data_IF_088225302720
#
_entry.id   IF_088225302720
#
_cell.length_a   1.000
_cell.length_b   1.000
_cell.length_c   1.000
_cell.angle_alpha   90.00
_cell.angle_beta   90.00
_cell.angle_gamma   90.00
#
_symmetry.space_group_name_H-M   'P 1'
#
loop_
_entity.id
_entity.type
_entity.pdbx_description
1 polymer ?
#
# COMPACT_ATOMS: atom_id res chain seq x y z
N UNK A 1 12.58 -9.89 -22.87
CA UNK A 1 13.25 -11.03 -22.74
C UNK A 1 13.91 -10.89 -21.04
N UNK A 2 13.50 -9.63 -20.50
CA UNK A 2 13.90 -9.20 -18.85
C UNK A 2 12.66 -8.88 -18.15
N UNK A 3 12.01 -8.05 -18.70
CA UNK A 3 10.90 -7.10 -18.16
C UNK A 3 9.53 -7.26 -18.74
N UNK A 4 9.10 -8.06 -19.16
CA UNK A 4 7.74 -8.15 -20.26
C UNK A 4 6.55 -8.54 -18.62
N UNK A 5 6.91 -8.97 -17.97
CA UNK A 5 5.85 -8.50 -16.79
C UNK A 5 5.69 -7.86 -15.81
N UNK A 6 6.73 -6.97 -15.85
CA UNK A 6 7.02 -5.99 -14.42
C UNK A 6 5.95 -4.82 -14.23
N UNK A 7 5.32 -4.55 -15.56
CA UNK A 7 4.17 -3.34 -15.68
C UNK A 7 2.91 -4.33 -14.71
N UNK A 8 2.85 -5.95 -14.97
CA UNK A 8 1.82 -6.76 -14.83
C UNK A 8 1.84 -6.72 -13.52
N UNK A 9 2.77 -6.66 -12.86
CA UNK A 9 3.47 -7.49 -11.62
C UNK A 9 3.13 -5.83 -10.60
N UNK A 10 3.60 -4.91 -10.89
CA UNK A 10 3.37 -3.73 -10.80
C UNK A 10 1.83 -3.42 -10.54
N UNK A 11 1.25 -3.49 -11.49
CA UNK A 11 -0.55 -2.97 -11.22
C UNK A 11 -1.14 -3.91 -10.39
N UNK A 12 -0.79 -5.75 -10.47
CA UNK A 12 -1.61 -6.27 -9.31
C UNK A 12 -0.92 -5.91 -8.12
N UNK A 13 0.11 -5.22 -7.68
CA UNK A 13 0.82 -5.09 -6.62
C UNK A 13 0.10 -3.94 -5.49
N UNK A 14 0.15 -3.03 -6.73
CA UNK A 14 -0.67 -2.05 -6.31
C UNK A 14 -2.18 -1.84 -5.70
N UNK A 15 -2.90 -2.61 -7.02
CA UNK A 15 -4.49 -3.26 -6.67
C UNK A 15 -4.07 -4.05 -5.56
N UNK A 16 -3.87 -4.90 -4.86
CA UNK A 16 -3.82 -5.88 -3.83
C UNK A 16 -3.27 -4.58 -2.60
N UNK A 17 -2.15 -3.44 -2.95
CA UNK A 17 -2.76 -2.76 -1.63
C UNK A 17 -3.60 -2.11 -1.32
N UNK A 18 -4.45 -1.53 -2.69
CA UNK A 18 -6.16 -1.37 -2.70
C UNK A 18 -6.82 -1.77 -1.38
N UNK A 19 -6.94 -3.16 -2.20
CA UNK A 19 -7.54 -4.36 -1.55
C UNK A 19 -7.38 -4.44 -0.33
N UNK A 20 -6.62 -4.74 0.08
CA UNK A 20 -5.76 -5.05 1.56
C UNK A 20 -6.53 -3.31 2.10
N UNK A 21 -5.98 -2.19 2.47
CA UNK A 21 -6.39 -0.78 2.63
C UNK A 21 -7.62 -0.88 3.00
N UNK A 22 -8.49 -1.23 1.94
CA UNK A 22 -10.30 -1.29 1.82
C UNK A 22 -10.75 -2.43 3.23
N UNK A 23 -10.42 -3.46 2.72
CA UNK A 23 -10.42 -4.78 3.76
C UNK A 23 -9.78 -4.50 5.39
N UNK A 24 -9.11 -3.95 5.34
CA UNK A 24 -8.80 -3.83 6.98
C UNK A 24 -8.87 -2.47 7.40
N UNK A 25 -9.56 -1.40 6.85
CA UNK A 25 -10.15 -0.26 7.39
C UNK A 25 -11.76 -0.52 7.60
N UNK A 26 -12.43 -1.19 6.35
CA UNK A 26 -13.46 -2.00 6.85
C UNK A 26 -13.64 -2.68 7.91
N UNK A 27 -12.82 -3.75 8.27
CA UNK A 27 -12.60 -4.58 9.27
C UNK A 27 -12.51 -3.63 10.46
N UNK A 28 -11.40 -2.86 10.66
CA UNK A 28 -11.71 -1.93 11.89
C UNK A 28 -12.75 -0.92 11.98
N UNK A 29 -13.51 0.20 11.11
CA UNK A 29 -14.62 1.08 11.50
C UNK A 29 -14.37 2.04 12.07
N UNK A 30 -13.24 2.17 12.28
CA UNK A 30 -13.03 3.88 12.53
C UNK A 30 -11.72 4.07 11.90
N UNK A 31 -10.66 3.95 11.74
CA UNK A 31 -9.36 4.73 11.07
C UNK A 31 -9.58 4.59 10.05
N UNK A 32 -9.12 5.19 8.87
CA UNK A 32 -8.86 4.85 7.47
C UNK A 32 -6.74 5.17 7.45
N UNK A 33 -6.25 4.22 6.16
CA UNK A 33 -5.06 4.40 5.80
C UNK A 33 -4.89 5.72 5.30
N UNK A 34 -4.23 6.50 5.53
CA UNK A 34 -3.05 7.84 5.17
C UNK A 34 -2.15 7.19 3.89
N UNK A 35 -2.10 7.49 2.96
CA UNK A 35 -1.04 7.18 2.09
C UNK A 35 0.09 8.56 1.82
N UNK A 36 1.58 8.06 1.70
CA UNK A 36 2.34 8.61 1.26
C UNK A 36 3.10 7.83 -0.03
N UNK A 37 3.24 8.66 -0.71
CA UNK A 37 3.63 8.53 -2.06
C UNK A 37 4.88 9.12 -2.36
N UNK A 38 6.45 8.33 -2.54
CA UNK A 38 7.29 8.82 -2.45
C UNK A 38 8.32 8.19 -3.82
N UNK A 39 9.35 9.06 -4.06
CA UNK A 39 10.46 8.42 -4.87
C UNK A 39 11.74 8.70 -4.38
N UNK A 40 12.61 7.85 -4.80
CA UNK A 40 14.25 8.03 -4.44
C UNK A 40 15.34 8.84 -5.94
N UNK A 41 16.20 9.78 -5.13
CA UNK A 41 16.88 10.45 -6.05
C UNK A 41 17.35 9.44 -7.23
N UNK A 42 18.33 8.53 -6.60
CA UNK A 42 18.66 7.40 -7.05
C UNK A 42 17.44 5.73 -7.90
N UNK A 43 16.51 6.28 -8.53
CA UNK A 43 15.36 5.81 -9.00
C UNK A 43 14.98 4.75 -8.08
N UNK A 44 13.97 4.43 -8.68
CA UNK A 44 12.65 3.48 -7.40
C UNK A 44 11.82 4.79 -6.76
N UNK A 45 10.39 3.82 -6.38
CA UNK A 45 9.80 4.46 -5.38
C UNK A 45 8.86 3.80 -4.89
N UNK A 46 7.70 4.85 -4.11
CA UNK A 46 7.52 3.36 -3.53
C UNK A 46 5.64 4.38 -2.50
N UNK A 47 4.51 3.10 -2.16
CA UNK A 47 3.58 3.52 -1.61
C UNK A 47 3.38 3.55 -0.55
N UNK A 48 3.81 4.02 0.53
CA UNK A 48 3.15 3.54 2.27
C UNK A 48 1.93 3.45 2.39
N UNK A 49 1.53 2.85 3.09
CA UNK A 49 -0.23 3.42 3.72
C UNK A 49 -0.17 2.58 5.10
N UNK A 50 -0.50 3.88 6.38
CA UNK A 50 -0.46 3.42 7.67
C UNK A 50 -1.99 4.31 7.76
N UNK A 51 -2.33 2.84 8.86
CA UNK A 51 -3.22 3.46 9.51
C UNK A 51 -3.02 3.26 11.08
N UNK A 52 -3.38 4.04 11.74
CA UNK A 52 -3.18 4.49 13.12
C UNK A 52 -4.58 4.26 14.13
N UNK A 53 -4.30 4.74 15.43
CA UNK A 53 -5.45 4.72 16.85
C UNK A 53 -7.02 4.04 16.11
N UNK A 54 -6.90 2.66 15.16
CA UNK A 54 -7.80 2.36 14.97
C UNK A 54 -9.16 1.65 15.86
N UNK A 55 -10.19 0.96 15.70
CA UNK A 55 -11.20 0.46 16.91
C UNK A 55 -10.15 -0.91 17.09
N UNK A 56 -10.10 -1.68 15.68
CA UNK A 56 -9.52 -3.02 16.16
C UNK A 56 -8.01 -3.20 16.35
N UNK A 57 -7.56 -2.15 14.88
CA UNK A 57 -6.05 -2.00 14.96
C UNK A 57 -5.34 -0.85 15.70
N UNK A 58 -4.47 -1.19 16.45
CA UNK A 58 -3.97 -0.17 17.14
C UNK A 58 -3.06 0.73 16.09
N UNK A 59 -2.00 0.26 15.26
CA UNK A 59 -1.57 0.68 14.17
C UNK A 59 -1.52 -0.41 12.65
N UNK A 60 -1.63 -0.17 11.84
CA UNK A 60 -1.24 -1.34 10.69
C UNK A 60 -0.71 -0.15 9.71
N UNK A 61 0.49 -1.10 8.91
CA UNK A 61 0.67 -0.79 7.49
C UNK A 61 0.60 -1.52 6.37
N UNK A 62 0.58 -1.15 4.86
CA UNK A 62 0.43 -2.01 4.15
C UNK A 62 1.47 -0.70 2.84
N UNK A 63 2.78 -1.14 2.63
CA UNK A 63 3.91 -0.79 1.83
C UNK A 63 3.88 -1.40 0.50
N UNK A 64 4.33 -0.78 -0.89
CA UNK A 64 4.66 -0.79 -2.03
C UNK A 64 5.69 0.09 -2.42
N UNK A 65 6.78 -1.16 -3.38
CA UNK A 65 8.15 -0.43 -2.96
C UNK A 65 8.54 -1.14 -4.60
N UNK A 66 9.13 0.06 -5.68
CA UNK A 66 9.24 -0.76 -6.82
C UNK A 66 11.25 -0.65 -7.35
#
# INVERSE_FOLDING_TARGET
MAHEHLDDVKAYLLDLQERLCEGLAAADGRAAFKEDSWQREEGGGGRSRVMESGAIFEKGGVNFSH
#
